data_IF_142501412547
#
_entry.id   IF_142501412547
#
_cell.length_a   1.000
_cell.length_b   1.000
_cell.length_c   1.000
_cell.angle_alpha   90.00
_cell.angle_beta   90.00
_cell.angle_gamma   90.00
#
_symmetry.space_group_name_H-M   'P 1'
#
loop_
_entity.id
_entity.type
_entity.pdbx_description
1 polymer ?
#
# COMPACT_ATOMS: atom_id res chain seq x y z
N UNK A 1 -4.17 51.45 52.08
CA UNK A 1 -4.37 50.26 51.37
C UNK A 1 -4.82 49.69 51.71
N UNK A 2 -5.80 49.25 50.96
CA UNK A 2 -6.70 48.20 51.01
C UNK A 2 -6.18 46.79 50.52
N UNK A 3 -6.18 45.75 52.05
CA UNK A 3 -6.02 44.47 51.48
C UNK A 3 -6.81 43.55 50.68
N UNK A 4 -6.10 42.90 49.71
CA UNK A 4 -6.92 41.78 49.14
C UNK A 4 -7.10 41.13 49.22
N UNK A 5 -8.31 40.74 49.18
CA UNK A 5 -8.90 39.27 50.00
C UNK A 5 -8.56 38.36 49.16
N UNK A 6 -7.48 37.82 49.58
CA UNK A 6 -6.83 36.25 48.95
C UNK A 6 -7.69 35.33 49.50
N UNK A 7 -8.25 34.54 48.98
CA UNK A 7 -9.08 33.34 49.42
C UNK A 7 -8.14 32.33 48.57
N UNK A 8 -7.89 31.30 49.90
CA UNK A 8 -7.14 29.97 49.45
C UNK A 8 -8.03 28.62 49.01
N UNK A 9 -7.83 27.86 47.97
CA UNK A 9 -8.63 26.98 47.76
C UNK A 9 -7.93 26.14 47.95
N UNK A 10 -8.42 25.00 48.60
CA UNK A 10 -7.35 23.82 48.53
C UNK A 10 -8.17 22.66 48.00
N UNK A 11 -7.15 22.15 46.59
CA UNK A 11 -7.08 21.12 45.52
C UNK A 11 -6.24 20.05 46.10
N UNK A 12 -6.68 19.07 45.63
CA UNK A 12 -6.11 17.50 45.20
C UNK A 12 -4.62 17.85 44.98
N UNK A 13 -3.33 17.11 45.47
CA UNK A 13 -1.85 17.31 44.65
C UNK A 13 -1.76 17.10 42.93
N UNK A 14 -2.32 16.13 42.83
CA UNK A 14 -2.50 15.74 41.36
C UNK A 14 -3.34 17.09 40.57
N UNK A 15 -4.37 17.38 41.02
CA UNK A 15 -5.16 18.33 39.86
C UNK A 15 -4.43 19.93 40.18
N UNK A 16 -3.55 20.35 41.35
CA UNK A 16 -2.73 21.41 40.86
C UNK A 16 -1.55 21.18 40.00
N UNK A 17 -1.41 19.80 40.32
CA UNK A 17 -0.07 20.48 39.11
C UNK A 17 -0.61 20.11 37.84
N UNK A 18 -1.67 19.45 37.50
CA UNK A 18 -2.06 19.16 36.06
C UNK A 18 -2.55 21.01 35.68
N UNK A 19 -3.14 21.49 36.62
CA UNK A 19 -3.03 23.01 36.62
C UNK A 19 -1.54 23.99 35.95
N UNK A 20 -0.70 23.43 37.22
CA UNK A 20 0.36 24.62 36.77
C UNK A 20 0.93 23.82 35.45
N UNK A 21 0.95 22.66 35.30
CA UNK A 21 1.20 22.32 33.70
C UNK A 21 0.61 22.89 32.42
N UNK A 22 -0.64 22.76 32.86
CA UNK A 22 -1.48 23.94 31.97
C UNK A 22 -1.12 25.41 31.88
N UNK A 23 -0.91 26.19 32.64
CA UNK A 23 -1.36 26.88 32.86
C UNK A 23 0.64 27.50 32.66
N UNK A 24 1.83 27.03 32.44
CA UNK A 24 3.34 26.33 32.05
C UNK A 24 2.69 26.62 30.54
N UNK A 25 2.23 25.61 30.10
CA UNK A 25 1.84 25.46 28.60
C UNK A 25 1.24 26.69 27.46
N UNK A 26 0.51 27.29 28.17
CA UNK A 26 -0.12 28.04 28.23
C UNK A 26 0.41 29.44 28.18
N UNK A 27 1.82 30.08 28.68
CA UNK A 27 2.16 31.11 28.89
C UNK A 27 1.84 32.20 30.19
N UNK A 28 0.65 31.35 30.68
CA UNK A 28 -0.13 32.12 32.08
C UNK A 28 -0.09 32.06 33.16
N UNK A 29 0.47 33.02 34.71
CA UNK A 29 -0.01 32.48 36.00
C UNK A 29 -1.17 32.07 36.19
N UNK A 30 -0.78 31.06 37.22
CA UNK A 30 -1.53 30.11 38.12
C UNK A 30 -3.28 31.39 38.40
N UNK A 31 -2.39 32.21 38.96
CA UNK A 31 -3.43 33.12 39.60
C UNK A 31 -4.41 33.71 38.68
N UNK A 32 -3.62 34.33 37.25
CA UNK A 32 -4.70 34.79 36.62
C UNK A 32 -5.42 33.59 35.33
N UNK A 33 -5.24 32.64 35.67
CA UNK A 33 -6.31 31.42 34.89
C UNK A 33 -6.95 31.03 36.22
N UNK A 34 -6.65 31.12 37.58
CA UNK A 34 -7.90 31.32 38.18
C UNK A 34 -8.88 32.43 38.59
N UNK A 35 -8.29 33.30 38.18
CA UNK A 35 -9.29 34.24 38.08
C UNK A 35 -10.42 34.48 37.04
N UNK A 36 -9.41 34.02 35.91
CA UNK A 36 -10.45 34.16 34.54
C UNK A 36 -11.03 33.08 34.67
N UNK A 37 -10.78 31.94 35.01
CA UNK A 37 -11.61 30.40 35.19
C UNK A 37 -12.66 30.71 36.27
N UNK A 38 -12.64 31.20 37.27
CA UNK A 38 -13.53 31.75 37.90
C UNK A 38 -14.69 32.44 37.92
N UNK A 39 -14.50 33.67 37.41
CA UNK A 39 -14.82 34.85 36.23
C UNK A 39 -15.82 34.27 35.23
N UNK A 40 -15.21 33.27 34.44
CA UNK A 40 -15.74 31.93 33.27
C UNK A 40 -17.37 31.24 33.96
N UNK A 41 -16.66 30.62 35.14
CA UNK A 41 -17.82 29.92 35.71
C UNK A 41 -18.81 30.69 36.11
N UNK A 42 -18.62 31.73 36.92
CA UNK A 42 -19.47 32.63 37.60
C UNK A 42 -20.42 33.14 35.83
N UNK A 43 -19.94 33.39 35.09
CA UNK A 43 -20.87 34.61 34.43
C UNK A 43 -21.24 33.55 33.45
N UNK A 44 -21.57 31.78 33.59
CA UNK A 44 -22.10 31.32 32.93
C UNK A 44 -22.83 30.44 33.65
N UNK A 45 -22.89 30.40 34.84
CA UNK A 45 -23.77 29.96 35.59
C UNK A 45 -23.58 28.42 36.27
N UNK A 46 -22.39 28.03 35.70
CA UNK A 46 -21.72 26.68 35.91
C UNK A 46 -21.62 25.90 37.53
N UNK A 47 -22.76 24.98 37.94
CA UNK A 47 -22.70 24.44 39.05
C UNK A 47 -21.79 23.62 39.16
N UNK A 48 -20.38 24.02 39.77
CA UNK A 48 -19.16 23.36 39.89
C UNK A 48 -19.88 21.23 40.94
N UNK A 49 -20.40 22.15 41.62
CA UNK A 49 -21.35 20.61 42.54
C UNK A 49 -22.01 19.78 41.77
N UNK A 50 -22.33 20.43 40.90
CA UNK A 50 -23.44 19.27 40.30
C UNK A 50 -22.68 18.23 39.59
N UNK A 51 -22.55 17.09 39.50
CA UNK A 51 -21.83 15.89 39.15
C UNK A 51 -23.03 15.11 38.35
N UNK A 52 -23.78 15.38 37.33
CA UNK A 52 -25.12 15.23 36.43
C UNK A 52 -25.07 15.90 35.40
N UNK A 53 -24.90 16.79 35.58
CA UNK A 53 -24.58 18.06 34.45
C UNK A 53 -23.25 17.70 33.11
N UNK A 54 -23.27 17.96 32.35
CA UNK A 54 -22.77 18.02 31.64
C UNK A 54 -21.98 19.28 30.99
N UNK A 55 -21.20 19.75 31.50
CA UNK A 55 -21.47 21.28 31.25
C UNK A 55 -21.38 21.88 29.63
N UNK A 56 -21.52 22.48 28.89
CA UNK A 56 -21.99 22.86 27.48
C UNK A 56 -21.75 24.13 27.26
N UNK A 57 -21.07 24.41 26.47
CA UNK A 57 -21.12 26.25 25.82
C UNK A 57 -21.91 26.17 25.05
N UNK A 58 -22.92 27.08 24.41
CA UNK A 58 -22.94 27.23 23.35
C UNK A 58 -22.12 27.44 22.56
N UNK A 59 -22.08 26.80 21.02
CA UNK A 59 -21.18 27.08 19.96
C UNK A 59 -21.52 28.48 19.37
N UNK A 60 -21.40 29.94 19.11
CA UNK A 60 -21.62 30.84 18.49
C UNK A 60 -22.40 30.48 17.02
N UNK A 61 -23.42 31.29 16.42
CA UNK A 61 -23.98 30.49 15.61
C UNK A 61 -23.57 30.55 14.24
N UNK A 62 -22.00 31.85 14.33
CA UNK A 62 -21.30 31.83 12.99
C UNK A 62 -20.02 30.75 12.98
N UNK A 63 -19.76 30.17 14.08
CA UNK A 63 -19.02 29.10 14.02
C UNK A 63 -19.33 27.78 13.57
N UNK A 64 -20.69 27.23 13.87
CA UNK A 64 -21.62 26.62 13.57
C UNK A 64 -21.82 26.74 11.48
N UNK A 65 -22.24 27.78 11.41
CA UNK A 65 -22.14 28.04 10.18
C UNK A 65 -20.99 27.15 9.25
N UNK A 66 -20.04 28.10 9.79
CA UNK A 66 -18.59 27.57 8.96
C UNK A 66 -18.55 26.29 9.03
N UNK A 67 -18.75 25.91 9.98
CA UNK A 67 -18.34 24.39 10.19
C UNK A 67 -19.33 23.54 9.00
N UNK A 68 -20.68 23.48 9.15
CA UNK A 68 -21.28 23.33 8.10
C UNK A 68 -21.28 23.99 6.60
N UNK A 69 -20.35 24.98 6.41
CA UNK A 69 -20.00 25.48 4.91
C UNK A 69 -19.03 24.11 4.53
N UNK A 70 -18.19 24.07 5.79
CA UNK A 70 -16.70 23.22 5.15
C UNK A 70 -17.17 21.90 4.86
N UNK A 71 -17.81 21.49 5.52
CA UNK A 71 -18.93 19.69 5.29
C UNK A 71 -19.38 19.45 3.85
N UNK A 72 -19.81 20.74 3.51
CA UNK A 72 -20.84 20.65 2.54
C UNK A 72 -19.60 20.96 1.25
N UNK A 73 -18.37 21.60 1.29
CA UNK A 73 -17.56 21.58 0.72
C UNK A 73 -16.84 20.33 0.40
N UNK A 74 -16.27 19.76 1.36
CA UNK A 74 -15.85 18.45 1.79
C UNK A 74 -16.51 16.97 1.15
N UNK A 75 -17.96 16.96 0.81
CA UNK A 75 -18.81 16.63 0.60
C UNK A 75 -18.76 16.67 -1.17
N UNK A 76 -19.04 17.78 -1.72
CA UNK A 76 -18.80 18.22 -2.71
C UNK A 76 -17.36 18.20 -3.55
N UNK A 77 -16.51 18.21 -2.84
CA UNK A 77 -15.13 17.68 -3.38
C UNK A 77 -14.85 16.15 -3.16
N UNK A 78 -15.58 15.01 -2.49
CA UNK A 78 -15.40 13.87 -2.71
C UNK A 78 -16.29 13.34 -4.40
N UNK A 79 -17.87 13.71 -3.67
CA UNK A 79 -18.39 13.76 -5.43
C UNK A 79 -17.67 14.27 -6.73
N UNK A 80 -17.02 15.02 -6.72
CA UNK A 80 -16.44 15.24 -7.87
C UNK A 80 -14.95 14.68 -8.01
N UNK A 81 -14.47 14.33 -7.46
CA UNK A 81 -13.20 13.07 -7.25
C UNK A 81 -14.42 11.66 -7.76
N UNK A 82 -15.23 11.39 -6.83
CA UNK A 82 -15.72 10.14 -7.42
C UNK A 82 -15.96 10.27 -9.34
N UNK A 83 -16.85 11.24 -9.48
CA UNK A 83 -17.05 11.54 -11.17
C UNK A 83 -15.52 11.51 -11.75
N UNK A 84 -15.14 12.52 -11.62
CA UNK A 84 -13.54 12.52 -12.48
C UNK A 84 -13.75 11.12 -12.29
N UNK A 85 -12.92 9.89 -11.46
CA UNK A 85 -12.56 8.57 -11.56
C UNK A 85 -13.57 8.14 -12.48
N UNK A 86 -14.76 7.84 -12.29
CA UNK A 86 -15.49 7.54 -13.45
C UNK A 86 -15.69 7.79 -15.11
N UNK A 87 -14.89 9.25 -15.23
CA UNK A 87 -14.71 9.45 -16.38
C UNK A 87 -13.40 8.85 -17.11
N UNK A 88 -12.58 8.53 -16.36
CA UNK A 88 -10.86 8.23 -16.48
C UNK A 88 -10.78 6.50 -16.92
N UNK A 89 -12.07 6.11 -16.28
CA UNK A 89 -11.67 4.58 -17.01
C UNK A 89 -11.27 4.25 -18.64
N UNK A 90 -11.15 3.42 -19.16
CA UNK A 90 -11.12 3.32 -20.39
C UNK A 90 -12.35 2.68 -20.61
N UNK A 91 -13.01 3.28 -21.92
CA UNK A 91 -14.31 3.00 -22.48
C UNK A 91 -14.16 1.31 -22.38
N UNK A 92 -15.32 0.56 -22.26
CA UNK A 92 -15.62 -0.91 -22.15
C UNK A 92 -14.83 -1.40 -23.05
N UNK A 93 -14.68 -1.06 -24.73
CA UNK A 93 -14.94 -1.38 -26.02
C UNK A 93 -13.41 -1.29 -26.02
N UNK A 94 -12.81 -0.65 -24.99
CA UNK A 94 -11.03 -0.48 -25.20
C UNK A 94 -10.55 -1.76 -24.46
N UNK A 95 -11.35 -2.06 -23.37
CA UNK A 95 -10.63 -2.64 -21.85
C UNK A 95 -11.31 -4.67 -23.11
N UNK A 96 -12.35 -4.48 -23.62
CA UNK A 96 -12.77 -5.89 -24.17
C UNK A 96 -11.75 -5.75 -25.55
N UNK A 97 -11.51 -4.99 -26.49
CA UNK A 97 -10.04 -5.18 -27.47
C UNK A 97 -8.94 -5.60 -26.94
N UNK A 98 -8.60 -5.22 -25.54
CA UNK A 98 -7.19 -5.67 -24.91
C UNK A 98 -7.08 -6.81 -24.45
N UNK A 99 -8.12 -7.75 -23.85
CA UNK A 99 -8.88 -8.52 -23.37
C UNK A 99 -8.51 -9.79 -24.46
N UNK A 100 -9.14 -9.14 -25.95
CA UNK A 100 -9.57 -10.04 -26.94
C UNK A 100 -7.75 -10.39 -27.47
N UNK A 101 -6.91 -9.02 -27.57
CA UNK A 101 -5.65 -9.08 -28.44
C UNK A 101 -4.75 -10.07 -27.29
N UNK A 102 -4.91 -9.78 -25.86
CA UNK A 102 -4.31 -10.25 -24.98
C UNK A 102 -3.97 -11.45 -24.82
N UNK A 103 -5.36 -12.27 -25.44
CA UNK A 103 -6.51 -13.88 -25.38
C UNK A 103 -5.35 -14.49 -26.86
N UNK A 104 -5.27 -13.84 -27.88
CA UNK A 104 -4.80 -14.02 -29.47
C UNK A 104 -3.15 -14.21 -29.37
N UNK A 105 -2.92 -13.16 -28.57
CA UNK A 105 -0.74 -13.40 -28.05
C UNK A 105 -1.08 -14.67 -27.12
N UNK A 106 -1.50 -14.88 -26.22
CA UNK A 106 -1.68 -15.98 -25.27
C UNK A 106 -1.82 -17.86 -26.11
N UNK A 107 -2.68 -17.69 -27.20
CA UNK A 107 -2.72 -19.11 -28.16
C UNK A 107 -1.34 -18.81 -29.34
N UNK A 108 -0.75 -18.02 -29.57
CA UNK A 108 0.30 -17.73 -29.84
C UNK A 108 1.09 -18.16 -29.60
N UNK A 109 1.44 -17.67 -28.68
CA UNK A 109 2.39 -18.34 -27.93
C UNK A 109 2.77 -19.52 -27.45
N UNK A 110 1.64 -20.24 -26.84
CA UNK A 110 1.06 -21.71 -26.45
C UNK A 110 1.71 -22.52 -28.01
N UNK A 111 1.29 -22.25 -29.10
CA UNK A 111 1.06 -23.08 -30.69
C UNK A 111 3.25 -23.13 -30.65
N UNK A 112 3.37 -21.72 -30.54
CA UNK A 112 4.92 -21.55 -30.43
C UNK A 112 5.60 -22.26 -29.88
N UNK A 113 5.32 -22.62 -28.63
CA UNK A 113 5.87 -23.35 -27.17
C UNK A 113 5.78 -25.11 -27.43
N UNK A 114 4.51 -25.00 -28.21
CA UNK A 114 4.49 -26.82 -28.67
C UNK A 114 5.30 -26.97 -29.89
N UNK A 115 5.43 -26.24 -30.83
CA UNK A 115 6.58 -26.10 -32.04
C UNK A 115 8.05 -26.48 -31.60
N UNK A 116 8.36 -25.29 -30.90
CA UNK A 116 9.61 -25.50 -30.12
C UNK A 116 10.11 -26.97 -29.53
N UNK A 117 9.07 -27.17 -28.61
CA UNK A 117 8.87 -28.26 -27.89
C UNK A 117 9.40 -29.54 -29.14
N UNK A 118 8.57 -29.90 -29.79
CA UNK A 118 8.86 -30.81 -30.94
C UNK A 118 10.21 -30.96 -31.85
N UNK A 119 10.53 -29.93 -32.38
CA UNK A 119 12.00 -29.18 -32.56
C UNK A 119 12.93 -29.31 -31.47
N UNK A 120 12.60 -29.54 -30.55
CA UNK A 120 13.87 -29.89 -29.51
C UNK A 120 13.57 -31.32 -30.05
N UNK A 121 12.84 -32.37 -29.20
CA UNK A 121 12.70 -34.33 -29.71
C UNK A 121 13.14 -34.22 -30.61
N UNK A 122 13.14 -33.66 -32.03
CA UNK A 122 13.44 -33.57 -33.02
C UNK A 122 15.00 -33.56 -33.62
N UNK A 123 15.70 -32.69 -32.89
CA UNK A 123 16.41 -32.29 -32.95
C UNK A 123 17.88 -33.55 -32.20
N UNK A 124 16.59 -34.01 -30.50
CA UNK A 124 17.56 -34.85 -29.85
C UNK A 124 17.56 -36.53 -30.47
N UNK A 125 16.18 -36.69 -31.24
CA UNK A 125 16.31 -37.72 -32.05
C UNK A 125 17.72 -38.02 -33.30
N UNK A 126 18.03 -36.90 -33.91
CA UNK A 126 18.94 -36.76 -35.08
C UNK A 126 20.30 -36.86 -34.20
N UNK A 127 20.52 -36.28 -33.31
CA UNK A 127 21.77 -36.06 -32.53
C UNK A 127 22.06 -37.80 -32.09
N UNK A 128 21.30 -38.52 -31.42
CA UNK A 128 21.44 -39.71 -31.22
C UNK A 128 21.63 -40.77 -32.41
N UNK A 129 21.42 -40.72 -33.34
CA UNK A 129 21.08 -41.29 -34.78
C UNK A 129 22.25 -40.79 -35.70
N UNK A 130 23.04 -40.04 -35.27
CA UNK A 130 24.41 -39.01 -36.13
C UNK A 130 25.51 -39.53 -35.17
N UNK A 131 25.11 -39.87 -33.41
CA UNK A 131 26.15 -40.31 -32.42
C UNK A 131 26.39 -42.54 -32.59
N UNK A 132 25.20 -42.62 -33.34
CA UNK A 132 24.92 -44.16 -33.14
C UNK A 132 25.92 -44.59 -34.76
N UNK A 133 25.47 -43.91 -35.99
CA UNK A 133 26.10 -43.33 -37.33
C UNK A 133 27.82 -42.96 -37.23
N UNK A 134 27.91 -42.30 -36.47
CA UNK A 134 29.39 -41.94 -35.96
C UNK A 134 30.42 -43.19 -35.21
N UNK A 135 29.65 -43.89 -34.31
CA UNK A 135 29.95 -44.84 -33.46
C UNK A 135 30.45 -46.31 -34.06
N UNK A 136 29.59 -46.78 -35.42
CA UNK A 136 29.62 -47.41 -36.22
C UNK A 136 30.83 -47.54 -37.17
N UNK A 137 30.95 -45.96 -37.97
CA UNK A 137 31.95 -45.74 -38.80
C UNK A 137 33.38 -45.86 -38.05
N UNK A 138 33.20 -45.65 -36.92
CA UNK A 138 34.67 -45.79 -36.55
C UNK A 138 34.91 -47.43 -35.94
N UNK A 139 34.12 -47.97 -35.69
CA UNK A 139 34.09 -49.39 -35.51
C UNK A 139 34.32 -50.12 -37.12
N UNK A 140 34.24 -49.84 -38.36
CA UNK A 140 34.64 -50.15 -39.40
C UNK A 140 36.08 -49.77 -39.90
N UNK A 141 36.17 -48.60 -39.03
CA UNK A 141 37.63 -47.80 -39.31
C UNK A 141 38.89 -49.05 -38.67
N UNK A 142 38.04 -49.27 -37.51
CA UNK A 142 39.07 -50.18 -36.81
C UNK A 142 39.34 -51.57 -37.33
N UNK A 143 38.30 -51.74 -37.97
CA UNK A 143 37.96 -53.21 -38.29
C UNK A 143 39.12 -53.29 -39.77
N UNK A 144 38.68 -52.19 -40.55
CA UNK A 144 39.55 -52.15 -41.81
C UNK A 144 40.79 -51.74 -41.48
N UNK A 145 41.48 -51.48 -40.75
CA UNK A 145 42.99 -51.13 -40.39
C UNK A 145 43.31 -52.23 -39.78
N UNK A 146 42.90 -53.68 -39.59
CA UNK A 146 43.13 -54.60 -39.03
C UNK A 146 43.20 -55.51 -40.09
N UNK A 147 42.53 -56.00 -40.95
CA UNK A 147 42.26 -56.61 -42.15
C UNK A 147 43.28 -56.21 -43.00
N UNK A 148 44.08 -54.64 -43.29
CA UNK A 148 45.19 -53.95 -44.07
C UNK A 148 46.29 -54.64 -43.49
N UNK A 149 46.72 -54.84 -42.22
CA UNK A 149 47.52 -55.03 -41.79
C UNK A 149 48.09 -57.07 -41.91
N UNK A 150 46.67 -57.45 -42.02
CA UNK A 150 46.88 -58.88 -42.46
C UNK A 150 47.66 -59.52 -43.93
N UNK A 151 49.13 -59.86 -43.81
CA UNK A 151 50.02 -60.58 -45.04
C UNK A 151 49.21 -61.66 -45.07
N UNK A 152 48.65 -62.02 -46.78
CA UNK A 152 48.51 -63.39 -47.38
C UNK A 152 49.52 -63.66 -47.90
N UNK A 153 50.10 -64.88 -47.08
CA UNK A 153 50.77 -65.77 -48.32
C UNK A 153 50.02 -67.04 -49.36
N UNK A 154 49.97 -66.99 -50.20
CA UNK A 154 48.88 -67.40 -51.20
C UNK A 154 50.15 -68.54 -51.85
N UNK A 155 50.15 -69.37 -51.85
CA UNK A 155 50.66 -70.54 -52.76
C UNK A 155 49.88 -71.29 -53.36
N UNK A 156 50.27 -70.32 -54.62
CA UNK A 156 49.83 -71.27 -55.56
C UNK A 156 50.31 -72.32 -56.59
#
# INVERSE_FOLDING_TARGET
MSDIQTSTIRVPKNVLEDIKIYCRKAGQPVGEWVEKTWSFLQKNDFDIYDTEATPFLPVPAEVEKERSQVDALCKLMSEFILSQKQVQLPAPEIIAKAAEEKAKAESKVQEQAQELQRLRDENKALRERYEKAHKELCRVRDEQKTIGKIKVNTNF
#
